data_IF_923154351284
#
_entry.id   IF_923154351284
#
_cell.length_a   1.000
_cell.length_b   1.000
_cell.length_c   1.000
_cell.angle_alpha   90.00
_cell.angle_beta   90.00
_cell.angle_gamma   90.00
#
_symmetry.space_group_name_H-M   'P 1'
#
loop_
_entity.id
_entity.type
_entity.pdbx_description
1 polymer ?
#
# COMPACT_ATOMS: atom_id res chain seq x y z
N UNK A 1 20.44 8.13 -13.95
CA UNK A 1 20.76 7.80 -12.91
C UNK A 1 19.67 7.44 -12.50
N UNK A 2 19.00 6.05 -11.98
CA UNK A 2 17.75 6.06 -10.91
C UNK A 2 18.03 5.39 -10.08
N UNK A 3 17.14 5.79 -8.74
CA UNK A 3 17.82 5.99 -7.03
C UNK A 3 16.53 4.81 -6.98
N UNK A 4 16.17 3.58 -6.78
CA UNK A 4 15.61 2.85 -5.83
C UNK A 4 15.63 3.03 -4.35
N UNK A 5 14.45 3.44 -3.48
CA UNK A 5 14.48 3.79 -1.93
C UNK A 5 13.51 2.78 -1.71
N UNK A 6 13.45 1.63 -1.17
CA UNK A 6 12.76 0.44 -0.32
C UNK A 6 12.23 1.56 0.74
N UNK A 7 11.02 1.18 1.04
CA UNK A 7 10.47 1.62 2.16
C UNK A 7 9.49 0.66 2.89
N UNK A 8 9.31 0.79 4.18
CA UNK A 8 8.50 -0.37 5.09
C UNK A 8 8.06 -0.03 6.61
N UNK A 9 6.59 0.00 6.38
CA UNK A 9 5.90 0.26 7.31
C UNK A 9 6.20 0.41 8.90
N UNK A 10 7.18 -0.63 9.31
CA UNK A 10 7.41 -0.27 10.54
C UNK A 10 8.84 0.28 10.81
N UNK A 11 9.44 0.69 9.98
CA UNK A 11 10.68 1.87 10.15
C UNK A 11 10.09 3.72 10.04
N UNK A 12 10.31 4.38 10.96
CA UNK A 12 10.82 6.12 10.83
C UNK A 12 11.53 5.88 9.90
N UNK A 13 10.77 6.47 8.47
CA UNK A 13 12.06 6.00 6.83
C UNK A 13 12.06 7.60 6.67
N UNK A 14 11.17 8.74 7.09
CA UNK A 14 10.91 9.92 6.60
C UNK A 14 12.04 10.91 6.80
N UNK A 15 12.72 10.47 7.56
CA UNK A 15 13.85 11.62 7.23
C UNK A 15 15.31 10.67 6.92
N UNK A 16 15.12 9.44 6.68
CA UNK A 16 16.72 8.54 5.75
C UNK A 16 16.10 9.57 4.07
N UNK A 17 14.32 9.09 3.90
CA UNK A 17 13.79 9.34 2.13
C UNK A 17 14.57 10.95 2.43
N UNK A 18 14.22 11.79 2.80
CA UNK A 18 14.53 13.53 2.82
C UNK A 18 15.89 13.72 3.11
N UNK A 19 16.55 12.80 3.43
CA UNK A 19 18.49 12.92 3.52
C UNK A 19 19.02 12.36 2.46
N UNK A 20 18.34 11.51 1.54
CA UNK A 20 18.91 10.64 -0.02
C UNK A 20 18.11 12.16 -0.83
N UNK A 21 17.01 12.77 -0.99
CA UNK A 21 16.69 13.24 -1.70
C UNK A 21 17.32 15.14 -1.63
N UNK A 22 18.10 15.09 -0.46
CA UNK A 22 18.87 16.56 0.10
C UNK A 22 20.26 16.40 -0.79
N UNK A 23 20.58 15.06 -0.75
CA UNK A 23 21.89 14.68 -1.18
C UNK A 23 22.20 14.43 -2.84
N UNK A 24 21.25 14.21 -2.99
CA UNK A 24 21.38 13.45 -4.59
C UNK A 24 21.05 14.50 -5.32
N UNK A 25 19.26 15.26 -4.58
CA UNK A 25 19.52 16.73 -5.77
C UNK A 25 18.78 15.83 -6.82
N UNK A 26 17.77 15.10 -7.19
CA UNK A 26 17.18 14.47 -8.42
C UNK A 26 16.46 15.52 -9.32
N UNK A 27 16.53 15.45 -10.51
CA UNK A 27 15.48 16.61 -11.35
C UNK A 27 13.68 15.92 -10.93
N UNK A 28 13.63 14.10 -10.39
CA UNK A 28 12.57 14.50 -10.60
C UNK A 28 12.30 13.49 -9.34
N UNK A 29 11.15 13.31 -7.90
CA UNK A 29 11.05 12.14 -7.38
C UNK A 29 9.78 11.63 -7.91
N UNK A 30 10.09 10.03 -7.83
CA UNK A 30 8.73 9.57 -8.53
C UNK A 30 8.07 8.76 -7.17
N UNK A 31 7.54 8.50 -6.79
CA UNK A 31 6.33 8.15 -5.99
C UNK A 31 5.31 6.89 -6.18
N UNK A 32 5.76 5.73 -5.62
CA UNK A 32 4.65 4.85 -5.36
C UNK A 32 3.33 5.03 -5.01
N UNK A 33 2.58 5.94 -5.76
CA UNK A 33 1.10 6.61 -5.31
C UNK A 33 0.67 7.27 -6.06
N UNK A 34 -0.78 7.23 -6.55
CA UNK A 34 -1.58 7.43 -7.52
C UNK A 34 -2.50 8.47 -7.04
N UNK A 35 -2.83 9.94 -8.24
CA UNK A 35 -3.49 10.67 -7.79
C UNK A 35 -4.42 10.98 -6.45
N UNK A 36 -5.34 10.17 -6.80
CA UNK A 36 -6.55 9.82 -5.20
C UNK A 36 -5.85 9.47 -4.13
N UNK A 37 -4.88 8.63 -3.42
CA UNK A 37 -4.01 8.28 -2.60
C UNK A 37 -3.49 9.39 -2.22
N UNK A 38 -2.52 10.36 -3.31
CA UNK A 38 -2.06 11.57 -3.02
C UNK A 38 -2.63 12.54 -2.72
N UNK A 39 -3.54 12.55 -2.75
CA UNK A 39 -4.95 13.44 -2.97
C UNK A 39 -5.25 13.65 -1.03
N UNK A 40 -5.51 12.31 -1.02
CA UNK A 40 -6.03 11.75 0.31
C UNK A 40 -4.99 12.14 1.60
N UNK A 41 -3.99 11.46 1.36
CA UNK A 41 -3.24 11.69 2.01
C UNK A 41 -2.50 13.78 2.11
N UNK A 42 -2.69 13.90 1.11
CA UNK A 42 -2.40 15.67 1.94
C UNK A 42 -3.40 16.47 2.29
N UNK A 43 -4.48 16.24 1.92
CA UNK A 43 -5.36 17.10 2.69
C UNK A 43 -5.87 16.33 3.63
N UNK A 44 -5.00 15.22 4.34
CA UNK A 44 -5.73 14.57 5.43
C UNK A 44 -7.44 14.58 5.93
N UNK A 45 -8.21 14.65 4.72
CA UNK A 45 -9.70 14.31 4.91
C UNK A 45 -10.47 14.11 6.33
N UNK A 46 -10.45 14.98 6.81
CA UNK A 46 -11.09 14.40 8.29
C UNK A 46 -12.99 14.77 7.89
N UNK A 47 -13.52 13.99 7.79
CA UNK A 47 -14.81 13.56 8.00
C UNK A 47 -15.45 14.42 7.32
N UNK A 48 -15.61 14.13 5.49
CA UNK A 48 -16.85 14.41 4.86
C UNK A 48 -17.87 13.39 5.74
N UNK A 49 -19.41 13.50 5.25
CA UNK A 49 -20.16 12.80 5.68
C UNK A 49 -20.06 11.63 4.44
N UNK A 50 -19.57 10.54 4.67
CA UNK A 50 -19.44 8.61 4.12
C UNK A 50 -20.95 8.48 4.37
N UNK A 51 -20.89 8.38 3.21
CA UNK A 51 -22.76 7.26 3.19
C UNK A 51 -22.15 6.01 3.82
N UNK A 52 -23.30 5.68 4.91
CA UNK A 52 -22.68 4.37 5.53
C UNK A 52 -22.61 3.03 4.66
N UNK A 53 -22.40 3.01 3.43
CA UNK A 53 -21.89 1.74 2.79
C UNK A 53 -20.16 2.10 2.71
N UNK A 54 -19.85 3.20 2.54
CA UNK A 54 -18.55 3.76 2.33
C UNK A 54 -17.29 3.66 4.27
N UNK A 55 -18.73 3.89 4.98
CA UNK A 55 -18.44 3.62 6.95
C UNK A 55 -17.48 2.49 7.08
N UNK A 56 -18.23 1.35 6.39
CA UNK A 56 -18.31 -0.11 6.71
C UNK A 56 -16.05 -0.25 6.37
N UNK A 57 -16.17 0.15 4.76
CA UNK A 57 -14.73 0.37 4.19
C UNK A 57 -13.67 1.26 5.47
N UNK A 58 -14.24 2.34 5.62
CA UNK A 58 -13.50 2.96 6.02
C UNK A 58 -12.94 2.53 7.78
N UNK A 59 -13.95 2.03 8.22
CA UNK A 59 -13.95 1.20 9.80
C UNK A 59 -12.86 0.09 9.36
N UNK A 60 -12.57 -0.62 8.18
CA UNK A 60 -11.84 -1.39 7.76
C UNK A 60 -10.64 -0.61 7.54
N UNK A 61 -10.33 0.28 6.85
CA UNK A 61 -8.94 0.85 6.48
C UNK A 61 -8.50 1.35 7.61
N UNK A 62 -9.34 1.82 8.54
CA UNK A 62 -9.21 2.83 10.20
C UNK A 62 -8.35 1.23 10.79
N UNK A 63 -9.00 -0.03 10.66
CA UNK A 63 -8.36 -0.99 12.02
C UNK A 63 -7.33 -1.64 11.29
N UNK A 64 -7.15 -1.54 9.98
CA UNK A 64 -5.52 -1.83 8.99
C UNK A 64 -4.68 -0.34 9.46
N UNK A 65 -5.16 0.50 9.16
CA UNK A 65 -4.32 1.93 9.76
C UNK A 65 -3.58 1.54 11.28
N UNK A 66 -4.92 1.29 12.37
CA UNK A 66 -4.43 1.13 13.68
C UNK A 66 -3.50 -0.14 14.11
N UNK A 67 -3.35 -1.32 13.18
CA UNK A 67 -2.31 -2.02 13.52
C UNK A 67 -1.16 -2.10 13.22
N UNK A 68 -0.86 -0.86 12.40
CA UNK A 68 0.57 -1.04 11.66
C UNK A 68 1.56 0.49 12.47
N UNK A 69 0.44 0.82 13.06
CA UNK A 69 1.16 1.70 13.96
C UNK A 69 2.27 3.13 13.49
N UNK A 70 1.94 3.23 12.72
CA UNK A 70 2.66 4.50 11.70
C UNK A 70 1.82 5.20 11.08
N UNK A 71 2.10 7.07 10.69
CA UNK A 71 1.04 6.94 9.92
C UNK A 71 1.31 6.87 8.17
N UNK A 72 0.54 5.28 7.81
CA UNK A 72 0.83 5.38 6.24
C UNK A 72 0.63 6.67 5.36
N UNK A 73 1.79 6.99 4.64
CA UNK A 73 1.90 7.51 3.76
C UNK A 73 2.76 8.98 4.21
N UNK A 74 3.40 8.66 5.81
CA UNK A 74 3.97 9.68 6.03
C UNK A 74 5.49 9.93 5.39
N UNK A 75 6.02 8.75 4.75
CA UNK A 75 7.49 8.73 4.17
C UNK A 75 6.92 9.14 2.98
N UNK A 76 5.57 9.33 2.14
CA UNK A 76 5.96 9.75 0.97
C UNK A 76 5.19 11.13 0.33
N UNK A 77 4.24 11.83 1.82
CA UNK A 77 4.65 13.38 2.03
C UNK A 77 6.02 13.65 2.15
N UNK A 78 7.07 13.66 2.92
CA UNK A 78 8.22 13.77 3.42
C UNK A 78 9.53 13.46 1.82
N UNK A 79 8.67 12.48 1.02
CA UNK A 79 9.76 12.15 -0.23
C UNK A 79 9.14 13.45 -1.39
N UNK A 80 7.64 14.42 -1.48
CA UNK A 80 7.16 15.07 -1.82
C UNK A 80 7.41 16.09 -1.59
N UNK A 81 7.77 16.61 -0.06
CA UNK A 81 8.06 17.86 0.35
C UNK A 81 9.04 18.11 0.14
N UNK A 82 10.81 17.03 0.13
CA UNK A 82 12.18 17.51 0.00
C UNK A 82 12.00 17.10 -1.50
N UNK A 83 11.20 16.67 -2.16
CA UNK A 83 11.67 17.17 -3.41
C UNK A 83 11.08 18.64 -4.17
N UNK A 84 10.04 19.16 -3.15
CA UNK A 84 10.16 20.62 -3.57
C UNK A 84 11.20 21.26 -2.72
N UNK A 85 11.86 21.51 -2.00
CA UNK A 85 12.42 21.88 -1.20
C UNK A 85 14.12 21.83 -1.58
N UNK A 86 14.13 21.02 -2.60
CA UNK A 86 15.50 20.99 -3.79
C UNK A 86 15.12 21.54 -4.93
N UNK A 87 14.14 21.84 -4.98
CA UNK A 87 13.29 22.67 -6.77
C UNK A 87 13.35 21.10 -7.48
N UNK A 88 12.89 19.25 -6.74
CA UNK A 88 12.65 18.63 -8.30
C UNK A 88 11.30 18.39 -8.60
N UNK A 89 10.75 17.94 -9.25
CA UNK A 89 9.52 17.37 -9.73
C UNK A 89 8.88 16.41 -8.96
N UNK A 90 7.81 16.29 -8.71
CA UNK A 90 6.89 14.76 -8.25
C UNK A 90 6.15 14.14 -9.09
N UNK A 91 6.93 13.11 -9.57
CA UNK A 91 5.82 12.04 -10.75
C UNK A 91 4.93 10.77 -9.74
N UNK A 92 4.00 10.77 -9.68
CA UNK A 92 2.76 9.72 -9.64
C UNK A 92 3.11 8.90 -10.22
N UNK A 93 3.83 7.72 -9.67
CA UNK A 93 3.96 6.82 -11.11
C UNK A 93 3.12 5.52 -10.96
N UNK A 94 2.17 5.05 -9.87
CA UNK A 94 1.43 4.35 -9.52
C UNK A 94 0.35 4.01 -9.80
N UNK A 95 -0.77 3.05 -10.26
CA UNK A 95 -1.65 2.49 -10.91
C UNK A 95 -2.98 2.81 -9.76
N UNK A 96 -4.00 3.39 -10.51
CA UNK A 96 -5.23 3.49 -9.79
C UNK A 96 -5.49 2.55 -9.39
N UNK A 97 -5.42 2.62 -7.29
CA UNK A 97 -5.93 1.94 -7.24
C UNK A 97 -7.38 0.75 -6.95
N UNK A 98 -8.78 1.88 -7.45
CA UNK A 98 -9.59 1.46 -8.34
C UNK A 98 -9.83 0.66 -9.38
N UNK A 99 -9.05 1.02 -10.11
CA UNK A 99 -8.45 0.42 -11.76
C UNK A 99 -8.26 -0.96 -10.93
N UNK A 100 -7.01 -1.07 -9.97
CA UNK A 100 -6.52 -2.35 -9.82
C UNK A 100 -7.42 -3.64 -9.02
N UNK A 101 -8.30 -3.00 -7.93
CA UNK A 101 -9.15 -3.78 -7.49
C UNK A 101 -9.69 -3.88 -8.66
N UNK A 102 -10.30 -3.32 -9.40
CA UNK A 102 -11.00 -3.57 -10.42
C UNK A 102 -10.83 -4.95 -11.55
N UNK A 103 -9.23 -4.58 -11.68
CA UNK A 103 -8.46 -6.14 -12.40
C UNK A 103 -8.61 -6.93 -11.51
N UNK A 104 -8.13 -6.76 -10.44
CA UNK A 104 -8.25 -7.91 -9.69
C UNK A 104 -8.76 -9.15 -9.43
N UNK A 105 -10.34 -8.30 -9.11
CA UNK A 105 -11.41 -9.27 -8.61
C UNK A 105 -12.25 -9.45 -10.40
N UNK A 106 -12.14 -9.23 -11.39
CA UNK A 106 -12.07 -9.90 -12.77
C UNK A 106 -11.07 -10.57 -13.02
N UNK A 107 -9.93 -10.91 -13.00
CA UNK A 107 -8.67 -12.08 -13.06
C UNK A 107 -9.32 -13.02 -11.84
N UNK A 108 -9.51 -12.77 -10.53
CA UNK A 108 -9.61 -13.88 -9.77
C UNK A 108 -11.13 -15.27 -10.33
N UNK A 109 -10.41 -16.35 -10.21
CA UNK A 109 -11.08 -17.21 -10.47
C UNK A 109 -12.35 -17.19 -9.00
N UNK A 110 -13.31 -17.97 -9.18
CA UNK A 110 -14.25 -18.23 -8.21
C UNK A 110 -13.52 -18.70 -6.93
N UNK A 111 -13.09 -19.34 -6.87
CA UNK A 111 -12.16 -19.84 -5.67
C UNK A 111 -11.43 -18.99 -4.78
N UNK A 112 -10.84 -17.99 -5.93
CA UNK A 112 -9.46 -17.27 -5.32
C UNK A 112 -10.49 -15.92 -4.70
N UNK A 113 -11.99 -15.86 -5.48
CA UNK A 113 -12.79 -15.35 -4.83
C UNK A 113 -13.16 -15.59 -3.32
N UNK A 114 -13.86 -16.62 -3.15
CA UNK A 114 -14.39 -17.48 -2.35
C UNK A 114 -13.66 -17.82 -0.91
N UNK A 115 -12.11 -17.63 -1.14
CA UNK A 115 -10.89 -17.95 -0.60
C UNK A 115 -11.00 -16.70 -0.08
N UNK A 116 -10.32 -15.21 -0.55
CA UNK A 116 -10.93 -13.99 0.08
C UNK A 116 -11.70 -13.52 0.72
N UNK A 117 -13.01 -13.80 0.30
CA UNK A 117 -14.22 -13.49 1.13
C UNK A 117 -14.33 -14.63 2.54
N UNK A 118 -13.66 -15.71 2.31
CA UNK A 118 -13.75 -16.45 3.57
C UNK A 118 -13.06 -15.99 4.37
N UNK A 119 -11.64 -16.00 4.39
CA UNK A 119 -10.63 -14.81 5.01
C UNK A 119 -10.97 -13.59 5.53
N UNK A 120 -11.55 -12.62 5.06
CA UNK A 120 -12.19 -11.74 5.53
C UNK A 120 -13.08 -11.69 6.54
N UNK A 121 -13.90 -12.43 6.06
CA UNK A 121 -15.34 -12.76 7.18
C UNK A 121 -14.83 -13.53 8.00
N UNK A 122 -13.78 -14.11 8.46
CA UNK A 122 -13.30 -15.40 9.58
C UNK A 122 -12.18 -13.87 10.75
N UNK A 123 -11.44 -12.89 9.18
CA UNK A 123 -11.06 -11.98 10.20
C UNK A 123 -11.74 -10.65 10.67
N UNK A 124 -13.24 -10.78 10.25
CA UNK A 124 -14.41 -9.75 11.02
C UNK A 124 -14.44 -10.33 12.53
N UNK A 125 -14.70 -11.37 12.41
CA UNK A 125 -14.91 -12.25 14.01
C UNK A 125 -14.07 -12.57 14.90
N UNK A 126 -12.53 -12.15 14.61
CA UNK A 126 -11.23 -12.60 14.93
C UNK A 126 -10.77 -11.39 16.03
N UNK A 127 -11.00 -12.03 17.33
CA UNK A 127 -10.51 -10.75 18.61
C UNK A 127 -9.42 -10.11 18.59
N UNK A 128 -8.65 -9.30 18.43
CA UNK A 128 -7.64 -8.50 18.60
C UNK A 128 -6.21 -9.48 18.83
N UNK A 129 -6.53 -10.04 20.41
CA UNK A 129 -5.97 -11.01 20.55
C UNK A 129 -5.38 -12.12 20.06
N UNK A 130 -6.38 -12.88 19.62
CA UNK A 130 -6.33 -13.66 18.17
C UNK A 130 -5.83 -13.65 17.22
N UNK A 131 -6.15 -12.25 16.75
CA UNK A 131 -5.13 -11.64 15.46
C UNK A 131 -3.66 -11.59 15.94
N UNK A 132 -3.28 -11.05 16.72
CA UNK A 132 -1.93 -10.66 17.35
C UNK A 132 -0.97 -12.06 17.36
N UNK A 133 -1.84 -12.83 17.69
CA UNK A 133 -1.07 -14.23 18.17
C UNK A 133 -1.00 -15.09 16.57
N UNK A 134 -1.87 -14.60 15.67
CA UNK A 134 -1.68 -15.11 14.60
C UNK A 134 -0.41 -14.59 14.12
N UNK A 135 -0.49 -13.30 13.81
CA UNK A 135 0.65 -12.51 13.53
C UNK A 135 2.09 -12.84 14.07
N UNK A 136 1.70 -13.21 15.44
CA UNK A 136 3.62 -13.67 15.66
C UNK A 136 3.68 -15.16 15.14
N UNK A 137 2.63 -15.78 14.59
CA UNK A 137 2.98 -17.11 14.23
C UNK A 137 3.53 -16.89 12.76
N UNK A 138 3.18 -15.81 11.86
CA UNK A 138 3.45 -15.60 10.59
C UNK A 138 5.33 -14.66 10.63
N UNK A 139 5.40 -14.58 12.25
CA UNK A 139 6.77 -14.08 11.95
C UNK A 139 7.71 -15.07 11.59
N UNK A 140 7.59 -16.21 12.73
CA UNK A 140 8.54 -17.24 12.94
C UNK A 140 8.01 -18.17 11.69
N UNK A 141 7.24 -18.62 10.76
CA UNK A 141 6.92 -19.35 9.66
C UNK A 141 6.50 -18.72 8.93
N UNK A 142 7.46 -17.41 8.22
CA UNK A 142 6.48 -16.47 7.12
C UNK A 142 6.91 -17.24 5.61
N UNK A 143 7.49 -18.62 5.56
CA UNK A 143 8.20 -19.00 3.97
C UNK A 143 6.60 -20.21 3.91
N UNK A 144 6.18 -20.62 5.12
CA UNK A 144 4.91 -21.81 5.01
C UNK A 144 3.65 -20.89 5.20
N UNK A 145 3.23 -19.68 5.43
CA UNK A 145 2.56 -19.04 5.54
C UNK A 145 2.29 -18.83 4.00
N UNK A 146 3.51 -17.92 3.35
CA UNK A 146 3.67 -17.69 1.71
C UNK A 146 3.50 -18.75 0.69
N UNK A 147 4.28 -19.64 1.13
CA UNK A 147 3.46 -20.87 0.34
C UNK A 147 2.20 -21.64 0.06
N UNK A 148 1.42 -21.26 1.64
CA UNK A 148 0.06 -21.36 1.95
C UNK A 148 -0.89 -20.30 1.18
N UNK A 149 -0.43 -19.05 0.48
CA UNK A 149 -1.03 -18.62 0.07
C UNK A 149 -1.04 -18.33 -1.36
N UNK A 150 0.73 -19.20 -1.68
CA UNK A 150 1.19 -18.97 -3.26
C UNK A 150 0.49 -19.83 -4.19
N UNK A 151 0.11 -20.81 -3.30
CA UNK A 151 -1.31 -21.85 -4.03
C UNK A 151 -2.86 -21.25 -4.12
N UNK A 152 -3.22 -19.89 -3.31
CA UNK A 152 -4.54 -19.64 -3.55
C UNK A 152 -4.57 -18.27 -3.99
N UNK A 153 -3.67 -17.18 -4.56
CA UNK A 153 -3.58 -16.14 -5.21
C UNK A 153 -2.76 -15.48 -5.65
N UNK A 154 -2.39 -16.49 -7.04
CA UNK A 154 -2.19 -16.15 -8.40
C UNK A 154 -2.31 -15.24 -9.21
N UNK A 155 -3.43 -14.58 -8.97
CA UNK A 155 -4.32 -13.39 -9.58
C UNK A 155 -4.09 -11.78 -9.06
N UNK A 156 -3.43 -12.63 -7.50
CA UNK A 156 -3.14 -11.53 -6.87
C UNK A 156 -1.18 -10.95 -6.94
N UNK A 157 -0.67 -12.11 -7.01
CA UNK A 157 0.49 -11.51 -7.43
C UNK A 157 0.71 -11.50 -8.61
N UNK A 158 0.08 -12.03 -9.98
CA UNK A 158 -0.03 -10.81 -11.24
C UNK A 158 -0.66 -9.74 -10.91
N UNK A 159 -1.18 -8.71 -10.15
CA UNK A 159 -2.04 -7.61 -10.56
C UNK A 159 -1.27 -7.02 -9.76
N UNK A 160 -0.95 -7.34 -8.51
CA UNK A 160 -0.39 -6.19 -7.07
C UNK A 160 0.81 -6.35 -7.41
N UNK A 161 1.53 -7.12 -7.86
CA UNK A 161 3.25 -6.97 -8.16
C UNK A 161 3.42 -7.02 -9.67
N UNK A 162 3.23 -8.39 -10.83
CA UNK A 162 3.47 -8.01 -11.94
C UNK A 162 2.82 -6.63 -12.98
N UNK A 163 1.66 -7.07 -13.22
CA UNK A 163 1.37 -5.98 -13.59
C UNK A 163 1.18 -4.28 -13.34
N UNK A 164 1.96 -4.19 -11.95
CA UNK A 164 1.65 -2.82 -11.37
C UNK A 164 3.14 -2.06 -11.43
N UNK A 165 4.25 -3.14 -11.24
CA UNK A 165 5.50 -3.18 -11.38
C UNK A 165 5.99 -2.45 -12.95
N UNK A 166 4.69 -3.66 -14.01
CA UNK A 166 5.29 -3.04 -15.38
C UNK A 166 5.00 -1.37 -15.68
N UNK A 167 3.83 -1.05 -15.04
CA UNK A 167 3.21 -0.11 -15.57
C UNK A 167 3.89 0.98 -14.81
N UNK A 168 4.30 0.80 -13.56
CA UNK A 168 5.38 1.85 -12.64
C UNK A 168 6.56 2.21 -13.99
N UNK A 169 7.44 0.90 -14.06
CA UNK A 169 8.40 1.25 -15.36
C UNK A 169 8.53 2.01 -16.67
N UNK A 170 7.20 1.44 -17.06
CA UNK A 170 6.71 2.00 -18.20
C UNK A 170 6.95 3.56 -18.13
N UNK A 171 6.59 4.48 -17.08
CA UNK A 171 6.49 5.63 -16.75
C UNK A 171 7.42 6.19 -16.35
N UNK A 172 8.74 5.66 -16.17
CA UNK A 172 9.78 5.88 -16.12
C UNK A 172 10.72 6.28 -17.01
N UNK A 173 10.01 5.78 -18.38
CA UNK A 173 10.80 5.86 -19.75
C UNK A 173 9.98 7.07 -20.40
#
# INVERSE_FOLDING_TARGET
>A
MITLIGVGHVFAISENVRSVIHQRRPQVVCLELDPARYHALVHKERSGEVPIQYKLLAMFQERLAGKFGTEVGGEMLAAASAAQEVGAKVALIDMDAAMVFARLWKRMSMKERVHLLGGALVGLFLSKKTVERELDKYENNADAYIESMGDGFQSIKEVLIDDRNGYMADRLV
#
